data_IF_394423386818
#
_entry.id   IF_394423386818
#
_cell.length_a   1.000
_cell.length_b   1.000
_cell.length_c   1.000
_cell.angle_alpha   90.00
_cell.angle_beta   90.00
_cell.angle_gamma   90.00
#
_symmetry.space_group_name_H-M   'P 1'
#
loop_
_entity.id
_entity.type
_entity.pdbx_description
1 polymer ?
#
# COMPACT_ATOMS: atom_id res chain seq x y z
N UNK A 1 42.45 -30.30 -9.21
CA UNK A 1 41.25 -31.04 -8.29
C UNK A 1 41.02 -29.81 -7.58
N UNK A 2 41.29 -28.74 -7.24
CA UNK A 2 40.87 -27.76 -6.16
C UNK A 2 39.98 -26.32 -6.73
N UNK A 3 39.94 -26.56 -8.08
CA UNK A 3 39.31 -25.37 -8.91
C UNK A 3 37.95 -25.59 -9.01
N UNK A 4 37.18 -27.00 -8.94
CA UNK A 4 36.04 -27.64 -8.87
C UNK A 4 34.98 -27.15 -7.71
N UNK A 5 35.54 -27.41 -6.66
CA UNK A 5 35.33 -27.40 -5.15
C UNK A 5 34.97 -25.73 -5.31
N UNK A 6 35.64 -24.91 -5.41
CA UNK A 6 35.58 -23.18 -5.10
C UNK A 6 34.48 -22.89 -6.30
N UNK A 7 34.22 -23.54 -7.46
CA UNK A 7 33.29 -23.16 -8.25
C UNK A 7 31.65 -22.77 -7.58
N UNK A 8 31.74 -24.50 -7.03
CA UNK A 8 30.41 -24.83 -6.63
C UNK A 8 30.07 -23.82 -5.25
N UNK A 9 31.19 -23.79 -4.58
CA UNK A 9 30.79 -22.59 -3.53
C UNK A 9 30.26 -21.54 -3.33
N UNK A 10 30.89 -20.54 -4.71
CA UNK A 10 30.17 -19.56 -5.07
C UNK A 10 28.93 -19.73 -5.40
N UNK A 11 28.30 -20.87 -6.43
CA UNK A 11 26.70 -21.03 -7.02
C UNK A 11 26.66 -21.30 -5.77
N UNK A 12 26.41 -21.74 -4.75
CA UNK A 12 25.54 -22.38 -3.46
C UNK A 12 25.62 -20.91 -3.09
N UNK A 13 26.39 -20.13 -2.53
CA UNK A 13 26.46 -18.65 -1.78
C UNK A 13 25.32 -17.99 -2.87
N UNK A 14 25.72 -17.76 -4.07
CA UNK A 14 24.67 -16.64 -4.73
C UNK A 14 23.66 -17.88 -4.92
N UNK A 15 23.26 -18.91 -5.11
CA UNK A 15 21.87 -19.41 -4.96
C UNK A 15 21.42 -19.25 -4.38
N UNK A 16 21.55 -19.23 -2.34
CA UNK A 16 21.10 -19.11 -0.99
C UNK A 16 20.89 -18.01 -1.01
N UNK A 17 21.38 -16.88 -1.78
CA UNK A 17 21.14 -15.11 -1.90
C UNK A 17 19.95 -14.77 -2.37
N UNK A 18 19.76 -15.60 -3.84
CA UNK A 18 18.61 -15.73 -4.50
C UNK A 18 17.26 -16.34 -3.67
N UNK A 19 17.44 -17.39 -2.62
CA UNK A 19 16.33 -18.35 -2.09
C UNK A 19 16.16 -16.91 -0.55
N UNK A 20 16.95 -16.15 -0.32
CA UNK A 20 16.51 -15.46 1.10
C UNK A 20 16.37 -13.94 1.03
N UNK A 21 17.12 -13.55 -0.15
CA UNK A 21 15.76 -12.39 -0.51
C UNK A 21 14.99 -12.03 -0.68
N UNK A 22 13.94 -11.77 0.16
CA UNK A 22 12.51 -11.39 -0.38
C UNK A 22 12.25 -10.66 -1.11
N UNK A 23 11.48 -10.64 -2.30
CA UNK A 23 11.04 -9.97 -2.97
C UNK A 23 10.93 -8.49 -2.95
N UNK A 24 10.94 -7.18 -3.25
CA UNK A 24 10.34 -5.92 -3.12
C UNK A 24 9.03 -6.12 -2.75
N UNK A 25 9.20 -5.20 -1.76
CA UNK A 25 8.07 -5.21 -0.56
C UNK A 25 6.61 -4.92 -1.48
N UNK A 26 6.95 -3.81 -3.17
CA UNK A 26 5.83 -3.50 -3.70
C UNK A 26 5.55 -4.53 -4.50
N UNK A 27 6.14 -5.76 -5.17
CA UNK A 27 6.65 -6.63 -5.83
C UNK A 27 5.15 -7.86 -4.75
N UNK A 28 4.68 -7.07 -4.03
CA UNK A 28 4.64 -8.77 -2.93
C UNK A 28 2.90 -8.13 -2.17
N UNK A 29 2.55 -7.21 -2.89
CA UNK A 29 0.93 -6.90 -3.40
C UNK A 29 0.19 -7.92 -3.57
N UNK A 30 -1.15 -7.86 -3.04
CA UNK A 30 -1.93 -9.27 -3.29
C UNK A 30 -2.84 -8.51 -4.50
N UNK A 31 -2.47 -9.19 -5.57
CA UNK A 31 -3.24 -9.39 -7.08
C UNK A 31 -4.29 -9.50 -7.21
N UNK A 32 -4.66 -10.57 -6.28
CA UNK A 32 -5.41 -11.17 -6.73
C UNK A 32 -6.91 -10.91 -5.74
N UNK A 33 -7.01 -10.08 -5.01
CA UNK A 33 -7.60 -9.80 -3.75
C UNK A 33 -9.38 -9.16 -4.76
N UNK A 34 -10.67 -9.71 -4.24
CA UNK A 34 -11.67 -9.25 -4.35
C UNK A 34 -11.99 -7.92 -4.45
N UNK A 35 -12.81 -7.30 -5.59
CA UNK A 35 -13.02 -6.03 -5.24
C UNK A 35 -14.01 -5.79 -3.80
N UNK A 36 -13.99 -4.80 -3.23
CA UNK A 36 -15.87 -4.56 -2.37
C UNK A 36 -16.64 -4.59 -3.27
N UNK A 37 -18.12 -4.80 -2.64
CA UNK A 37 -19.09 -5.06 -3.08
C UNK A 37 -19.69 -3.68 -3.15
N UNK A 38 -20.49 -3.81 -4.57
CA UNK A 38 -20.38 -1.95 -4.73
C UNK A 38 -21.70 -1.65 -3.67
N UNK A 39 -22.33 -2.00 -2.31
CA UNK A 39 -23.05 -1.94 -1.56
C UNK A 39 -22.17 -1.50 -0.33
N UNK A 40 -20.73 -1.59 -0.36
CA UNK A 40 -20.11 -0.92 0.68
C UNK A 40 -20.15 0.38 0.66
N UNK A 41 -20.88 1.06 2.47
CA UNK A 41 -20.72 2.23 2.51
C UNK A 41 -20.23 2.55 4.16
N UNK A 42 -19.88 3.74 4.51
CA UNK A 42 -18.91 4.58 5.24
C UNK A 42 -18.25 2.98 6.16
N UNK A 43 -18.90 2.52 7.23
CA UNK A 43 -18.18 1.83 8.39
C UNK A 43 -17.83 0.42 7.92
N UNK A 44 -18.74 -0.01 6.41
CA UNK A 44 -17.75 -1.64 6.10
C UNK A 44 -16.26 -1.07 5.38
N UNK A 45 -16.11 0.51 5.07
CA UNK A 45 -15.09 0.47 4.35
C UNK A 45 -13.83 0.77 5.02
N UNK A 46 -14.20 1.42 6.20
CA UNK A 46 -13.05 1.54 7.48
C UNK A 46 -13.37 0.54 8.53
N UNK A 47 -13.45 -0.36 8.53
CA UNK A 47 -13.81 -1.52 9.88
C UNK A 47 -12.64 -1.40 11.04
N UNK A 48 -13.59 -1.86 12.06
CA UNK A 48 -13.40 -1.79 13.22
C UNK A 48 -12.15 -2.28 13.57
N UNK A 49 -11.42 -3.52 12.54
CA UNK A 49 -9.99 -4.44 13.06
C UNK A 49 -9.52 -5.30 11.75
N UNK A 50 -8.46 -4.92 10.77
CA UNK A 50 -7.85 -5.59 10.19
C UNK A 50 -7.17 -5.99 10.28
N UNK A 51 -7.36 -7.52 10.58
CA UNK A 51 -6.21 -8.76 11.29
C UNK A 51 -5.53 -8.29 12.39
N UNK A 52 -4.49 -8.05 12.71
CA UNK A 52 -3.40 -7.75 14.25
C UNK A 52 -3.81 -6.01 14.03
N UNK A 53 -4.38 -5.61 13.38
CA UNK A 53 -4.50 -4.23 13.32
C UNK A 53 -6.03 -3.60 13.89
N UNK A 54 -5.79 -2.89 15.12
CA UNK A 54 -7.08 -2.10 15.82
C UNK A 54 -7.22 -0.75 15.13
N UNK A 55 -8.39 -0.51 15.29
CA UNK A 55 -8.89 1.23 14.73
C UNK A 55 -8.95 1.46 15.67
N UNK A 56 -8.21 2.79 15.93
CA UNK A 56 -8.05 3.63 17.09
C UNK A 56 -8.52 4.80 16.93
N UNK A 57 -8.52 5.20 15.74
CA UNK A 57 -9.21 6.43 15.48
C UNK A 57 -10.28 6.49 14.49
N UNK A 58 -11.11 7.53 13.53
CA UNK A 58 -12.14 7.01 12.67
C UNK A 58 -13.06 8.85 12.68
N UNK A 59 -12.66 8.98 11.41
CA UNK A 59 -13.01 10.18 10.73
C UNK A 59 -14.28 9.30 9.61
N UNK A 60 -15.38 9.93 10.25
CA UNK A 60 -16.99 9.31 9.57
C UNK A 60 -16.79 9.68 7.85
N UNK A 61 -17.74 8.53 7.26
CA UNK A 61 -17.42 9.42 5.76
C UNK A 61 -18.58 11.25 5.58
N UNK A 62 -17.78 12.06 4.90
CA UNK A 62 -18.13 13.13 4.89
C UNK A 62 -18.12 13.55 3.46
N UNK A 63 -18.74 14.38 2.83
CA UNK A 63 -18.13 14.94 1.51
C UNK A 63 -17.59 15.87 2.25
N UNK A 64 -16.26 16.19 1.10
CA UNK A 64 -15.38 17.41 1.46
C UNK A 64 -15.76 18.81 0.62
N UNK A 65 -15.32 19.71 0.96
CA UNK A 65 -15.43 20.92 -0.21
C UNK A 65 -16.33 21.21 -1.40
N UNK A 66 -15.56 19.95 -2.10
CA UNK A 66 -15.84 19.51 -3.72
C UNK A 66 -17.26 18.33 -3.86
N UNK A 67 -17.49 18.07 -2.42
CA UNK A 67 -18.88 17.39 -2.26
C UNK A 67 -18.24 15.82 -2.72
N UNK A 68 -16.78 15.59 -2.95
CA UNK A 68 -16.40 13.89 -2.93
C UNK A 68 -16.37 13.17 -1.83
N UNK A 69 -16.74 12.44 -1.02
CA UNK A 69 -17.02 11.37 -0.08
C UNK A 69 -15.37 10.98 0.41
N UNK A 70 -15.02 11.11 1.49
CA UNK A 70 -13.92 10.98 2.57
C UNK A 70 -13.84 10.28 3.39
N UNK A 71 -13.13 9.07 4.19
CA UNK A 71 -13.11 8.90 4.98
C UNK A 71 -11.53 8.70 5.30
N UNK A 72 -11.24 8.82 7.14
CA UNK A 72 -10.18 8.43 7.52
C UNK A 72 -10.22 7.60 8.46
N UNK A 73 -9.08 6.44 8.47
CA UNK A 73 -8.69 5.96 9.56
C UNK A 73 -7.51 5.77 10.63
N UNK A 74 -7.18 5.66 11.40
CA UNK A 74 -5.60 4.92 12.28
C UNK A 74 -5.86 3.90 12.70
N UNK A 75 -5.23 2.97 12.19
CA UNK A 75 -5.08 2.01 12.96
C UNK A 75 -3.53 1.25 13.26
N UNK A 76 -3.58 0.63 14.68
CA UNK A 76 -2.87 0.19 15.30
C UNK A 76 -2.38 -1.34 15.42
N UNK A 77 -1.11 -1.36 15.38
CA UNK A 77 -0.68 -3.02 15.34
C UNK A 77 -0.18 -2.99 16.85
N UNK A 78 -0.43 -3.90 18.04
CA UNK A 78 -0.12 -4.44 18.99
C UNK A 78 1.69 -3.79 19.02
N UNK A 79 1.42 -2.67 19.70
CA UNK A 79 2.88 -1.60 20.10
C UNK A 79 2.40 -0.65 19.44
N UNK A 80 3.61 0.42 18.79
CA UNK A 80 3.64 1.25 18.44
C UNK A 80 3.47 1.95 16.77
N UNK A 81 3.05 0.76 16.05
CA UNK A 81 3.03 0.43 14.88
C UNK A 81 1.68 1.30 14.13
N UNK A 82 1.74 2.17 14.04
CA UNK A 82 0.57 2.97 12.86
C UNK A 82 0.54 2.66 11.83
N UNK A 83 -0.75 2.46 10.93
CA UNK A 83 -1.24 2.74 9.55
C UNK A 83 -2.63 3.68 9.40
N UNK A 84 -2.41 4.70 8.45
CA UNK A 84 -3.23 5.34 8.48
C UNK A 84 -3.93 5.13 7.29
N UNK A 85 -5.20 5.37 7.13
CA UNK A 85 -6.00 4.51 6.10
C UNK A 85 -6.96 5.53 5.34
N UNK A 86 -6.73 6.20 4.27
CA UNK A 86 -7.90 6.87 3.53
C UNK A 86 -8.52 6.77 2.88
N UNK A 87 -9.67 6.74 2.34
CA UNK A 87 -10.71 6.65 1.12
C UNK A 87 -11.23 7.52 1.06
N UNK A 88 -11.29 8.09 -0.62
CA UNK A 88 -11.63 8.59 -1.09
C UNK A 88 -12.86 8.09 -2.44
N UNK A 89 -13.99 8.57 -2.68
CA UNK A 89 -15.21 8.65 -3.69
C UNK A 89 -14.39 8.67 -4.97
N UNK A 90 -14.05 7.97 -5.91
CA UNK A 90 -13.68 8.19 -7.60
C UNK A 90 -14.93 7.78 -8.86
N UNK A 91 -14.97 8.75 -9.36
CA UNK A 91 -15.63 7.93 -10.53
C UNK A 91 -15.37 6.67 -10.83
N UNK A 92 -15.77 5.36 -10.70
CA UNK A 92 -15.08 4.20 -11.30
C UNK A 92 -14.76 4.18 -12.88
N UNK A 93 -15.40 4.87 -13.82
CA UNK A 93 -14.70 5.13 -15.48
C UNK A 93 -13.60 5.49 -15.14
N UNK A 94 -13.16 6.78 -14.31
CA UNK A 94 -11.97 7.31 -14.76
C UNK A 94 -10.93 6.96 -12.88
N UNK A 95 -11.20 5.96 -12.85
CA UNK A 95 -10.06 5.71 -11.40
C UNK A 95 -8.33 5.33 -11.54
N UNK A 96 -8.59 5.06 -13.11
CA UNK A 96 -7.15 4.32 -13.15
C UNK A 96 -6.31 6.09 -13.54
N UNK A 97 -7.33 7.06 -13.75
CA UNK A 97 -6.66 8.58 -14.28
C UNK A 97 -6.37 9.47 -13.41
N UNK A 98 -7.20 8.84 -11.95
CA UNK A 98 -7.11 9.51 -10.75
C UNK A 98 -5.37 9.08 -10.09
N UNK A 99 -5.45 7.68 -10.38
CA UNK A 99 -4.29 6.78 -9.76
C UNK A 99 -2.93 7.12 -10.56
N UNK A 100 -3.30 7.77 -11.86
CA UNK A 100 -2.05 8.50 -12.88
C UNK A 100 -1.79 9.84 -12.67
N UNK A 101 -2.57 10.77 -12.30
CA UNK A 101 -2.94 12.02 -11.57
C UNK A 101 -2.16 11.80 -10.40
N UNK A 102 -2.08 11.23 -9.51
CA UNK A 102 -1.09 11.05 -7.98
C UNK A 102 0.65 10.40 -8.55
N UNK A 103 0.63 9.82 -9.17
CA UNK A 103 1.75 9.14 -9.74
C UNK A 103 2.48 10.56 -10.73
N UNK A 104 1.52 11.17 -11.33
CA UNK A 104 2.29 12.55 -11.74
C UNK A 104 2.95 13.45 -10.69
N UNK A 105 2.27 13.28 -9.30
CA UNK A 105 2.21 14.40 -8.67
C UNK A 105 3.74 14.29 -7.63
N UNK A 106 3.37 13.02 -7.86
CA UNK A 106 4.88 12.28 -6.72
C UNK A 106 6.15 12.13 -7.67
N UNK A 107 5.57 12.49 -9.03
CA UNK A 107 7.23 12.36 -10.26
C UNK A 107 7.70 13.87 -10.11
N UNK A 108 6.77 14.88 -9.60
CA UNK A 108 7.34 15.88 -9.73
C UNK A 108 7.68 16.24 -7.94
N UNK A 109 7.65 15.40 -7.03
CA UNK A 109 7.98 15.41 -5.86
C UNK A 109 9.39 15.32 -5.53
N UNK A 110 10.52 16.86 -5.04
CA UNK A 110 11.61 16.09 -4.48
C UNK A 110 11.82 15.07 -3.39
N UNK A 111 11.10 14.88 -2.81
CA UNK A 111 11.33 14.01 -1.39
C UNK A 111 10.81 12.67 -1.55
N UNK A 112 10.85 12.33 -3.13
CA UNK A 112 10.06 11.00 -3.16
C UNK A 112 11.44 10.16 -3.76
N UNK A 113 11.55 9.44 -3.01
CA UNK A 113 13.24 8.66 -3.29
C UNK A 113 13.09 7.40 -3.99
N UNK A 114 11.52 6.79 -4.45
CA UNK A 114 10.70 5.23 -4.90
C UNK A 114 9.56 5.65 -5.30
N UNK A 115 9.21 5.47 -6.69
CA UNK A 115 7.90 5.13 -6.94
C UNK A 115 7.66 3.90 -7.92
N UNK A 116 6.90 2.73 -8.01
CA UNK A 116 6.41 2.05 -8.40
C UNK A 116 5.10 2.09 -8.68
N UNK A 117 4.70 2.23 -9.89
CA UNK A 117 3.54 1.64 -10.58
C UNK A 117 3.10 0.89 -11.21
N UNK A 118 1.92 0.00 -11.35
CA UNK A 118 1.12 -1.08 -11.62
C UNK A 118 -0.21 -1.07 -11.86
N UNK A 119 -0.21 -0.22 -13.36
CA UNK A 119 -1.96 0.37 -13.93
C UNK A 119 -2.43 -0.92 -14.46
N UNK A 120 -1.53 -2.25 -14.99
CA UNK A 120 -2.13 -3.24 -15.48
C UNK A 120 -2.49 -4.14 -14.76
N UNK A 121 -1.70 -4.39 -13.41
CA UNK A 121 -2.39 -5.19 -12.22
C UNK A 121 -3.86 -5.24 -11.98
N UNK A 122 -4.45 -6.79 -11.82
CA UNK A 122 -5.93 -6.82 -11.34
C UNK A 122 -6.57 -5.55 -10.85
N UNK A 123 -5.95 -5.18 -9.54
CA UNK A 123 -6.02 -4.09 -8.54
C UNK A 123 -5.00 -3.10 -9.25
N UNK A 124 -5.17 -2.16 -9.97
CA UNK A 124 -4.05 -1.15 -10.02
C UNK A 124 -3.78 -0.44 -8.87
N UNK A 125 -2.61 -0.25 -8.29
CA UNK A 125 -2.32 -0.09 -7.44
C UNK A 125 -0.52 1.27 -7.86
N UNK A 126 -0.21 1.99 -6.91
CA UNK A 126 1.18 2.50 -6.52
C UNK A 126 1.47 2.13 -5.08
N UNK A 127 2.91 1.96 -5.31
CA UNK A 127 3.67 2.00 -4.19
C UNK A 127 4.72 3.46 -4.24
N UNK A 128 4.74 4.42 -3.20
CA UNK A 128 5.95 5.23 -2.90
C UNK A 128 6.11 5.41 -1.68
N UNK A 129 7.39 5.55 -1.75
CA UNK A 129 8.39 6.30 -0.68
C UNK A 129 8.72 7.04 -0.79
N UNK A 130 8.54 7.96 0.18
CA UNK A 130 8.82 9.87 0.29
C UNK A 130 9.24 10.45 1.50
N UNK A 131 10.22 11.08 1.64
CA UNK A 131 10.66 11.99 3.11
C UNK A 131 9.56 13.04 3.48
N UNK A 132 8.68 12.70 4.74
CA UNK A 132 8.01 14.29 5.21
C UNK A 132 8.62 14.28 6.54
N UNK A 133 8.16 15.39 7.10
CA UNK A 133 9.49 16.36 8.60
C UNK A 133 10.52 15.14 9.25
N UNK A 134 10.83 14.79 8.06
CA UNK A 134 12.83 14.13 8.31
C UNK A 134 12.86 12.82 8.80
N UNK A 135 11.56 11.82 8.08
CA UNK A 135 10.91 10.47 8.25
C UNK A 135 10.74 9.87 7.14
N UNK A 136 11.11 8.55 6.61
CA UNK A 136 10.33 8.10 5.52
C UNK A 136 8.77 7.75 6.21
N UNK A 137 8.02 8.05 4.82
CA UNK A 137 6.94 7.75 4.80
C UNK A 137 6.76 6.56 3.37
N UNK A 138 5.98 5.64 3.85
CA UNK A 138 6.02 4.51 2.63
C UNK A 138 4.06 4.21 2.62
N UNK A 139 3.67 4.25 1.27
CA UNK A 139 2.39 4.58 0.76
C UNK A 139 1.96 3.41 -0.46
N UNK A 140 0.97 3.02 -0.03
CA UNK A 140 0.16 2.01 -1.26
C UNK A 140 -0.83 3.19 -1.28
N UNK A 141 -0.96 3.19 -2.55
CA UNK A 141 -2.38 3.69 -2.85
C UNK A 141 -3.07 2.38 -4.50
N UNK A 142 -4.39 2.38 -3.85
CA UNK A 142 -4.77 1.16 -4.84
C UNK A 142 -6.89 1.36 -5.20
N UNK A 143 -7.33 1.17 -6.46
CA UNK A 143 -8.40 1.50 -6.81
C UNK A 143 -9.33 0.38 -6.14
N UNK A 144 -10.62 0.15 -5.39
CA UNK A 144 -11.49 -0.91 -5.39
C UNK A 144 -13.02 -0.36 -5.38
N UNK A 145 -13.26 -1.10 -6.12
CA UNK A 145 -14.79 -0.12 -6.48
C UNK A 145 -15.57 1.39 -6.08
N UNK A 146 -15.27 1.85 -6.73
CA UNK A 146 -15.42 3.28 -7.00
C UNK A 146 -14.85 3.55 -5.77
N UNK A 147 -13.72 3.53 -4.69
CA UNK A 147 -13.03 4.28 -4.24
C UNK A 147 -11.70 4.03 -4.29
N UNK A 148 -10.69 5.48 -3.81
CA UNK A 148 -9.35 5.25 -3.96
C UNK A 148 -9.02 5.20 -2.61
N UNK A 149 -8.53 3.89 -2.28
CA UNK A 149 -7.52 3.41 -1.10
C UNK A 149 -5.62 4.16 -0.95
N UNK A 150 -5.93 4.92 0.18
CA UNK A 150 -4.49 5.00 0.43
C UNK A 150 -3.89 4.70 2.05
N UNK A 151 -2.84 3.63 1.86
CA UNK A 151 -2.57 3.21 3.37
C UNK A 151 -1.24 3.80 3.11
N UNK A 152 -0.65 4.69 4.44
CA UNK A 152 0.74 5.03 4.30
C UNK A 152 0.90 5.04 6.42
N UNK A 153 2.42 4.71 6.25
CA UNK A 153 3.00 5.06 7.48
C UNK A 153 4.71 5.64 7.72
N UNK A 154 4.58 6.24 8.53
CA UNK A 154 6.01 7.32 9.11
C UNK A 154 6.22 6.55 10.41
N UNK A 155 5.10 5.44 10.77
CA UNK A 155 5.63 4.95 12.28
C UNK A 155 5.54 3.38 12.00
N UNK A 156 5.78 2.78 11.27
CA UNK A 156 6.41 1.93 10.64
C UNK A 156 6.96 1.18 9.48
N UNK A 157 7.35 0.25 9.45
CA UNK A 157 8.18 -0.52 8.60
C UNK A 157 7.54 -0.34 7.03
N UNK A 158 7.80 -0.80 5.71
CA UNK A 158 7.35 -1.23 4.74
C UNK A 158 6.57 -2.56 4.71
N UNK A 159 7.00 -4.14 5.51
CA UNK A 159 6.54 -4.67 5.33
C UNK A 159 5.04 -5.02 6.43
N UNK A 160 5.40 -4.02 7.55
CA UNK A 160 4.14 -3.57 8.41
C UNK A 160 2.56 -3.51 7.58
N UNK A 161 3.14 -1.93 6.71
CA UNK A 161 2.45 -1.61 5.48
C UNK A 161 2.14 -2.51 4.65
N UNK A 162 2.70 -3.21 4.07
CA UNK A 162 2.10 -4.22 3.34
C UNK A 162 1.23 -5.74 3.74
N UNK A 163 1.46 -5.97 5.00
CA UNK A 163 0.70 -7.02 6.28
C UNK A 163 -0.63 -6.30 5.93
N UNK A 164 -0.39 -5.12 6.40
CA UNK A 164 -2.09 -4.19 6.58
C UNK A 164 -2.58 -4.23 5.11
N UNK A 165 -2.56 -3.86 4.09
CA UNK A 165 -2.97 -3.84 2.65
C UNK A 165 -3.68 -4.97 2.13
N UNK A 166 -2.84 -6.23 2.11
CA UNK A 166 -2.87 -7.02 2.11
C UNK A 166 -4.02 -7.65 2.87
N UNK A 167 -4.04 -7.64 4.13
CA UNK A 167 -5.31 -8.36 4.75
C UNK A 167 -6.23 -7.35 4.96
N UNK A 168 -6.58 -6.19 4.25
CA UNK A 168 -7.62 -5.08 4.14
C UNK A 168 -8.50 -5.80 3.45
N UNK A 169 -10.18 -5.83 4.14
CA UNK A 169 -11.30 -6.19 3.31
C UNK A 169 -11.19 -6.33 1.86
N UNK A 170 -12.23 -7.53 1.29
CA UNK A 170 -12.10 -7.98 0.00
C UNK A 170 -13.70 -7.72 0.02
#
# INVERSE_FOLDING_TARGET
>A
MLLVLLSGVVFGVAGMRYAFDPSPVYERFDQRRDALPDEVTGPRLLVEQINDFQRTDFEPLAPDAQGIQRAHAVYKELGERQVDLSAQQIDPQHGLDELKAMQKDYENNPNVSRLVFYPDAQTPYLYVVYAAEGRAVYEFAWINNGWLLRAYTNQSDADTLLRFVNSYPN
#
